data_IF_380727990940
#
_entry.id   IF_380727990940
#
_cell.length_a   1.000
_cell.length_b   1.000
_cell.length_c   1.000
_cell.angle_alpha   90.00
_cell.angle_beta   90.00
_cell.angle_gamma   90.00
#
_symmetry.space_group_name_H-M   'P 1'
#
loop_
_entity.id
_entity.type
_entity.pdbx_description
1 polymer ?
#
# COMPACT_ATOMS: atom_id res chain seq x y z
N UNK A 1 0.58 -16.47 -13.13
CA UNK A 1 1.83 -15.51 -13.71
C UNK A 1 2.37 -14.53 -12.69
N UNK A 2 3.26 -14.28 -12.98
CA UNK A 2 4.10 -13.51 -11.66
C UNK A 2 5.32 -12.93 -13.08
N UNK A 3 4.86 -11.98 -12.91
CA UNK A 3 6.08 -10.84 -14.06
C UNK A 3 7.11 -10.11 -12.73
N UNK A 4 8.50 -9.90 -12.96
CA UNK A 4 9.29 -9.12 -12.62
C UNK A 4 9.74 -7.89 -13.66
N UNK A 5 9.42 -6.70 -12.76
CA UNK A 5 9.72 -5.15 -14.00
C UNK A 5 10.49 -4.43 -13.21
N UNK A 6 11.80 -4.53 -14.01
CA UNK A 6 13.13 -3.26 -13.56
C UNK A 6 12.32 -2.00 -13.75
N UNK A 7 12.99 -1.41 -13.12
CA UNK A 7 12.78 0.31 -13.28
C UNK A 7 12.69 0.65 -11.81
N UNK A 8 12.46 2.27 -12.02
CA UNK A 8 12.24 3.04 -10.71
C UNK A 8 10.66 2.53 -10.48
N UNK A 9 10.49 2.54 -9.00
CA UNK A 9 8.90 2.03 -8.72
C UNK A 9 7.89 2.94 -9.21
N UNK A 10 7.98 4.70 -9.09
CA UNK A 10 6.95 5.37 -10.09
C UNK A 10 6.96 5.52 -11.35
N UNK A 11 8.11 4.83 -12.54
CA UNK A 11 8.02 4.63 -13.75
C UNK A 11 7.13 3.26 -14.24
N UNK A 12 7.47 2.20 -13.44
CA UNK A 12 7.12 1.25 -13.51
C UNK A 12 5.25 1.08 -12.91
N UNK A 13 5.04 1.73 -12.13
CA UNK A 13 3.42 1.93 -11.98
C UNK A 13 2.77 2.71 -12.96
N UNK A 14 3.65 3.51 -13.81
CA UNK A 14 2.87 4.18 -14.88
C UNK A 14 3.09 3.64 -15.94
N UNK A 15 3.45 2.54 -16.49
CA UNK A 15 4.17 1.52 -17.09
C UNK A 15 2.85 0.46 -17.42
N UNK A 16 3.01 0.04 -15.48
CA UNK A 16 1.35 -0.98 -15.24
C UNK A 16 0.05 -0.40 -16.02
N UNK A 17 -0.28 0.45 -15.72
CA UNK A 17 -1.29 1.04 -16.54
C UNK A 17 -2.58 1.01 -15.07
N UNK A 18 -2.44 1.22 -14.02
CA UNK A 18 -3.03 1.26 -12.86
C UNK A 18 -4.10 1.87 -12.59
N UNK A 19 -5.05 0.87 -12.52
CA UNK A 19 -6.88 0.72 -12.84
C UNK A 19 -7.64 0.76 -11.20
N UNK A 20 -8.95 0.38 -11.40
CA UNK A 20 -9.90 0.33 -10.02
C UNK A 20 -9.94 -1.22 -10.30
N UNK A 21 -9.57 -1.63 -10.69
CA UNK A 21 -8.75 -3.47 -10.37
C UNK A 21 -7.91 -3.69 -9.78
N UNK A 22 -6.73 -2.94 -9.86
CA UNK A 22 -5.52 -2.95 -8.89
C UNK A 22 -5.10 -2.59 -7.57
N UNK A 23 -4.50 -3.81 -7.52
CA UNK A 23 -3.91 -3.26 -5.53
C UNK A 23 -2.62 -3.20 -5.70
N UNK A 24 -2.03 -2.15 -4.67
CA UNK A 24 -0.50 -1.91 -4.92
C UNK A 24 -0.32 -2.16 -3.47
N UNK A 25 0.96 -3.14 -3.08
CA UNK A 25 1.51 -2.68 -1.87
C UNK A 25 2.72 -2.25 -1.81
N UNK A 26 3.15 -1.51 -1.09
CA UNK A 26 4.72 -1.30 -1.49
C UNK A 26 5.08 -2.43 0.06
N UNK A 27 6.91 -3.05 -0.35
CA UNK A 27 6.66 -3.72 0.92
C UNK A 27 8.26 -3.89 0.67
N UNK A 28 9.08 -2.48 0.26
CA UNK A 28 10.54 -1.98 0.50
C UNK A 28 10.55 -1.69 1.98
N UNK A 29 11.72 -1.92 2.32
CA UNK A 29 12.49 -0.99 3.83
C UNK A 29 13.20 0.11 3.19
N UNK A 30 12.99 0.53 1.96
CA UNK A 30 13.56 1.82 2.00
C UNK A 30 12.61 3.05 1.82
N UNK A 31 12.52 3.90 2.31
CA UNK A 31 11.20 4.79 2.35
C UNK A 31 11.12 6.14 1.42
N UNK A 32 12.41 6.35 0.57
CA UNK A 32 12.81 6.44 -0.74
C UNK A 32 11.71 6.00 -1.81
N UNK A 33 11.95 4.75 -1.82
CA UNK A 33 11.51 3.91 -3.23
C UNK A 33 9.84 3.68 -3.10
N UNK A 34 9.26 3.15 -1.63
CA UNK A 34 8.22 2.85 -1.02
C UNK A 34 7.59 4.76 -1.74
N UNK A 35 8.31 5.38 -1.03
CA UNK A 35 7.15 6.78 -1.59
C UNK A 35 7.01 7.45 -2.95
N UNK A 36 7.87 7.03 -3.70
CA UNK A 36 7.69 7.09 -4.87
C UNK A 36 6.70 6.17 -5.64
N UNK A 37 6.46 5.01 -5.15
CA UNK A 37 5.15 4.17 -5.82
C UNK A 37 4.28 4.78 -4.94
N UNK A 38 4.16 4.90 -3.87
CA UNK A 38 3.30 5.18 -3.25
C UNK A 38 2.42 7.01 -3.77
N UNK A 39 3.06 7.66 -4.17
CA UNK A 39 2.57 9.07 -4.66
C UNK A 39 1.44 8.45 -5.72
N UNK A 40 2.43 7.65 -6.84
CA UNK A 40 1.71 7.60 -8.00
C UNK A 40 0.30 6.39 -8.39
N UNK A 41 0.42 5.37 -6.92
CA UNK A 41 -0.31 4.48 -6.60
C UNK A 41 -1.62 5.53 -5.67
N UNK A 42 -1.37 6.48 -5.02
CA UNK A 42 -2.33 7.00 -4.33
C UNK A 42 -2.92 7.94 -5.17
N UNK A 43 -2.55 8.89 -6.25
CA UNK A 43 -2.95 9.36 -7.53
C UNK A 43 -4.20 8.26 -8.37
N UNK A 44 -3.84 7.24 -8.46
CA UNK A 44 -4.28 6.22 -9.18
C UNK A 44 -5.85 6.11 -8.83
N UNK A 45 -6.07 5.33 -9.84
CA UNK A 45 -7.57 4.77 -9.47
C UNK A 45 -8.07 3.48 -8.69
N UNK A 46 -6.43 3.02 -8.33
CA UNK A 46 -6.39 1.79 -7.75
C UNK A 46 -7.04 1.71 -6.20
N UNK A 47 -8.04 0.46 -6.33
CA UNK A 47 -8.90 0.13 -5.40
C UNK A 47 -8.28 0.03 -3.46
N UNK A 48 -7.43 -0.09 -4.08
CA UNK A 48 -6.49 -0.40 -2.21
C UNK A 48 -4.79 -0.22 -2.88
N UNK A 49 -4.41 0.92 -1.64
CA UNK A 49 -3.28 1.48 -1.88
C UNK A 49 -2.71 1.14 -0.41
N UNK A 50 -1.90 0.44 0.22
CA UNK A 50 -0.83 0.28 1.09
C UNK A 50 0.59 -0.39 1.43
N UNK A 51 0.71 0.09 2.77
CA UNK A 51 2.34 0.23 2.81
C UNK A 51 2.69 -1.24 4.12
N UNK A 52 3.56 -1.71 4.18
CA UNK A 52 4.59 -2.32 4.91
C UNK A 52 5.09 -1.47 6.54
N UNK A 53 5.08 -1.67 7.59
CA UNK A 53 6.18 -0.99 8.58
C UNK A 53 5.20 -1.24 9.55
N UNK A 54 5.63 -0.42 10.54
CA UNK A 54 4.76 -0.37 12.15
C UNK A 54 4.19 0.80 11.89
N UNK A 55 3.30 1.42 12.88
CA UNK A 55 2.17 2.30 13.20
C UNK A 55 3.23 3.71 12.97
N UNK A 56 4.44 3.57 13.86
CA UNK A 56 4.80 5.12 13.76
C UNK A 56 5.87 5.23 12.34
N UNK A 57 6.18 4.10 11.71
CA UNK A 57 6.84 4.30 9.92
C UNK A 57 5.32 4.44 8.98
N UNK A 58 4.62 4.29 9.57
CA UNK A 58 2.92 4.53 8.48
C UNK A 58 3.12 5.93 8.86
N UNK A 59 2.41 6.48 10.19
CA UNK A 59 2.64 7.95 10.51
C UNK A 59 3.72 8.91 9.59
N UNK A 60 4.98 8.68 10.07
CA UNK A 60 5.66 9.17 9.34
C UNK A 60 5.56 9.36 8.25
N UNK A 61 5.39 7.88 7.32
CA UNK A 61 4.83 8.34 5.79
C UNK A 61 4.17 8.79 5.37
N UNK A 62 2.73 9.44 6.58
CA UNK A 62 1.84 9.87 6.18
C UNK A 62 1.95 11.53 5.90
N UNK A 63 3.39 11.85 6.97
CA UNK A 63 3.48 12.99 6.93
C UNK A 63 4.49 13.44 5.72
N UNK A 64 5.41 12.80 5.60
CA UNK A 64 6.39 12.64 4.62
C UNK A 64 5.58 13.04 3.14
N UNK A 65 4.51 12.02 2.98
CA UNK A 65 3.63 12.27 1.37
C UNK A 65 2.56 13.40 1.57
N UNK A 66 1.97 14.23 2.40
CA UNK A 66 1.83 15.70 2.64
C UNK A 66 2.81 16.21 2.29
N UNK A 67 4.02 16.37 2.53
CA UNK A 67 4.83 17.17 2.21
C UNK A 67 5.43 17.54 0.60
N UNK A 68 4.93 16.42 -0.08
CA UNK A 68 5.15 16.20 -1.71
C UNK A 68 3.63 16.17 -2.30
N UNK A 69 3.50 16.23 -3.66
CA UNK A 69 2.01 16.51 -4.65
C UNK A 69 0.92 15.24 -4.02
N UNK A 70 1.08 14.84 -2.76
CA UNK A 70 -0.06 14.05 -2.60
C UNK A 70 -1.03 15.15 -1.64
N UNK A 71 -2.65 14.78 -2.15
CA UNK A 71 -3.34 15.64 -1.20
C UNK A 71 -3.77 14.67 0.49
N UNK A 72 -4.46 15.66 1.10
CA UNK A 72 -5.24 14.90 2.19
C UNK A 72 -5.72 13.77 1.74
N UNK A 73 -6.74 13.73 1.02
CA UNK A 73 -7.63 12.73 0.68
C UNK A 73 -7.04 11.37 -0.20
N UNK A 74 -5.96 12.05 -0.73
CA UNK A 74 -5.08 10.91 -0.98
C UNK A 74 -4.59 9.99 0.16
N UNK A 75 -3.91 10.84 1.13
CA UNK A 75 -3.31 10.03 1.71
C UNK A 75 -3.79 9.46 2.79
N UNK A 76 -5.19 9.42 2.68
CA UNK A 76 -6.13 9.15 3.48
C UNK A 76 -6.45 7.58 3.38
N UNK A 77 -6.51 7.34 1.92
CA UNK A 77 -6.60 5.97 1.16
C UNK A 77 -5.46 5.06 1.28
N UNK A 78 -4.78 5.76 1.68
CA UNK A 78 -3.08 4.72 2.01
C UNK A 78 -3.70 4.03 3.77
N UNK A 79 -3.56 2.41 3.27
CA UNK A 79 -3.59 1.45 4.07
C UNK A 79 -2.07 1.17 5.05
N UNK A 80 -2.11 0.92 6.08
CA UNK A 80 -1.08 1.02 6.76
C UNK A 80 -0.89 0.76 8.66
N UNK A 81 -0.50 -0.04 8.84
CA UNK A 81 0.29 -1.04 7.97
C UNK A 81 -0.36 -1.61 7.77
N UNK A 82 -0.23 -2.65 6.28
CA UNK A 82 -0.88 -3.14 6.11
C UNK A 82 -1.14 -4.88 6.37
N UNK A 83 -2.36 -5.39 5.80
CA UNK A 83 -2.57 -6.72 6.65
C UNK A 83 -3.61 -6.87 8.21
N UNK A 84 -4.37 -7.76 8.08
CA UNK A 84 -5.53 -7.88 8.96
C UNK A 84 -4.63 -8.26 10.50
N UNK A 85 -5.12 -8.01 11.64
CA UNK A 85 -4.14 -8.08 12.99
C UNK A 85 -4.98 -10.27 13.40
N UNK A 86 -4.61 -10.96 12.83
CA UNK A 86 -4.28 -12.08 12.89
C UNK A 86 -3.03 -12.89 13.75
N UNK A 87 -2.06 -12.03 14.59
CA UNK A 87 -1.10 -12.44 14.69
C UNK A 87 -0.32 -12.70 14.37
N UNK A 88 0.11 -12.45 13.19
CA UNK A 88 1.23 -13.28 12.09
C UNK A 88 2.55 -12.73 12.17
N UNK A 89 3.60 -13.81 12.14
CA UNK A 89 4.97 -13.37 12.98
C UNK A 89 5.68 -13.51 11.56
N UNK A 90 5.29 -14.48 10.72
CA UNK A 90 6.45 -15.37 9.67
C UNK A 90 5.90 -14.36 8.29
N UNK A 91 7.15 -14.25 7.44
CA UNK A 91 6.21 -13.93 5.92
C UNK A 91 5.21 -14.57 5.17
N UNK A 92 4.81 -15.73 5.15
CA UNK A 92 4.09 -16.92 4.52
C UNK A 92 2.54 -15.96 5.37
N UNK A 93 2.56 -16.29 6.83
CA UNK A 93 1.88 -15.62 7.52
C UNK A 93 1.37 -13.68 7.23
N UNK A 94 2.10 -13.30 7.35
CA UNK A 94 2.16 -11.72 6.87
C UNK A 94 1.29 -11.70 5.12
N UNK A 95 2.02 -12.71 4.24
CA UNK A 95 1.20 -12.57 3.10
C UNK A 95 -0.31 -12.60 2.92
N UNK A 96 -0.70 -13.67 3.66
CA UNK A 96 -2.28 -13.80 4.26
C UNK A 96 -2.46 -12.74 4.79
N UNK A 97 -2.15 -12.35 5.57
CA UNK A 97 -2.85 -10.99 6.64
C UNK A 97 -2.96 -9.87 5.56
N UNK A 98 -2.26 -9.81 4.40
CA UNK A 98 -2.17 -8.71 3.05
C UNK A 98 -3.12 -8.94 2.86
N UNK A 99 -3.24 -9.81 2.10
CA UNK A 99 -3.80 -10.71 0.98
C UNK A 99 -5.90 -10.09 1.74
N UNK A 100 -5.95 -11.00 3.05
CA UNK A 100 -6.90 -10.90 3.55
C UNK A 100 -7.35 -9.57 3.80
N UNK A 101 -6.71 -8.32 3.68
CA UNK A 101 -6.97 -7.31 4.33
C UNK A 101 -7.52 -6.75 2.78
N UNK A 102 -6.93 -7.13 1.20
CA UNK A 102 -7.00 -6.68 0.42
C UNK A 102 -8.56 -6.90 -0.54
N UNK A 103 -8.56 -8.59 -0.24
CA UNK A 103 -9.94 -9.21 -0.13
C UNK A 103 -10.97 -8.52 0.84
N UNK A 104 -11.19 -7.83 1.72
CA UNK A 104 -11.85 -7.42 2.73
C UNK A 104 -12.63 -6.07 1.73
N UNK A 105 -11.21 -5.39 1.56
CA UNK A 105 -11.65 -3.83 0.81
C UNK A 105 -12.16 -3.94 -0.37
N UNK A 106 -11.73 -5.01 -1.28
CA UNK A 106 -12.59 -5.28 -2.71
C UNK A 106 -14.11 -5.59 -2.71
N UNK A 107 -14.41 -6.22 -1.61
CA UNK A 107 -15.78 -6.46 -1.52
C UNK A 107 -16.62 -5.79 -0.40
N UNK A 108 -15.79 -4.32 0.42
CA UNK A 108 -16.38 -3.29 0.86
C UNK A 108 -16.80 -4.25 2.61
N UNK A 109 -16.11 -5.13 2.61
CA UNK A 109 -16.45 -5.70 4.50
C UNK A 109 -15.50 -4.72 5.32
N UNK A 110 -16.05 -4.52 6.35
CA UNK A 110 -15.15 -3.89 7.15
C UNK A 110 -14.11 -4.71 7.83
N UNK A 111 -13.02 -3.42 8.05
CA UNK A 111 -12.19 -3.96 8.31
C UNK A 111 -11.95 -3.22 9.94
N UNK A 112 -11.31 -4.87 10.76
CA UNK A 112 -11.46 -4.75 12.13
C UNK A 112 -10.14 -3.54 12.55
N UNK A 113 -10.88 -2.65 13.69
CA UNK A 113 -9.69 -2.18 14.05
C UNK A 113 -8.45 -2.25 14.41
N UNK A 114 -6.98 -2.07 14.37
CA UNK A 114 -6.08 -2.42 14.46
C UNK A 114 -5.75 -1.94 16.07
N UNK A 115 -6.28 -2.62 17.28
CA UNK A 115 -5.37 -2.74 18.74
C UNK A 115 -4.76 -2.03 18.84
#
# INVERSE_FOLDING_TARGET
HIQFIKGMPDDVLLEIGVDSHTAVVALTHDPKLDDMALMEALKSPAFYVGALGSRINTQKRRARLLEFDVTQEQVERLHGPVGLFIGALTPPEIAVSILAEVISVKYGLPIPKKV
#
